data_IF_566141937209
#
_entry.id   IF_566141937209
#
_cell.length_a   1.000
_cell.length_b   1.000
_cell.length_c   1.000
_cell.angle_alpha   90.00
_cell.angle_beta   90.00
_cell.angle_gamma   90.00
#
_symmetry.space_group_name_H-M   'P 1'
#
loop_
_entity.id
_entity.type
_entity.pdbx_description
1 polymer ?
#
# COMPACT_ATOMS: atom_id res chain seq x y z
N UNK A 1 -35.93 -10.89 -2.58
CA UNK A 1 -35.79 -10.89 -4.26
C UNK A 1 -34.86 -9.98 -5.38
N UNK A 2 -33.82 -9.61 -5.57
CA UNK A 2 -32.86 -8.63 -6.52
C UNK A 2 -33.66 -9.20 -7.77
N UNK A 3 -34.60 -8.38 -8.65
CA UNK A 3 -34.88 -8.25 -9.81
C UNK A 3 -33.43 -8.29 -10.55
N UNK A 4 -33.51 -9.33 -11.73
CA UNK A 4 -32.28 -9.22 -13.20
C UNK A 4 -32.42 -8.18 -13.29
N UNK A 5 -33.16 -7.01 -13.66
CA UNK A 5 -32.69 -5.55 -14.05
C UNK A 5 -31.86 -4.77 -13.89
N UNK A 6 -31.89 -5.02 -12.34
CA UNK A 6 -31.12 -4.13 -11.76
C UNK A 6 -29.50 -3.94 -11.86
N UNK A 7 -29.13 -5.25 -12.34
CA UNK A 7 -27.55 -5.84 -12.92
C UNK A 7 -27.21 -4.82 -14.45
N UNK A 8 -28.39 -5.34 -15.00
CA UNK A 8 -28.08 -4.12 -16.22
C UNK A 8 -28.39 -2.73 -16.34
N UNK A 9 -28.55 -2.07 -15.33
CA UNK A 9 -28.21 -0.88 -15.17
C UNK A 9 -27.09 -0.25 -14.73
N UNK A 10 -26.20 -0.90 -14.34
CA UNK A 10 -24.79 -0.76 -13.99
C UNK A 10 -23.83 -1.42 -15.19
N UNK A 11 -24.35 -2.23 -16.23
CA UNK A 11 -23.96 -2.35 -17.58
C UNK A 11 -23.77 -1.02 -18.79
N UNK A 12 -24.81 -0.04 -18.52
CA UNK A 12 -25.44 0.50 -19.34
C UNK A 12 -24.88 2.01 -18.61
N UNK A 13 -24.24 2.26 -17.41
CA UNK A 13 -23.70 3.36 -17.17
C UNK A 13 -22.63 4.01 -17.92
N UNK A 14 -22.79 5.04 -18.32
CA UNK A 14 -21.14 5.07 -19.82
C UNK A 14 -20.13 4.77 -18.55
N UNK A 15 -19.49 4.33 -19.66
CA UNK A 15 -18.50 3.74 -19.35
C UNK A 15 -17.44 5.43 -18.92
N UNK A 16 -16.94 6.13 -17.57
CA UNK A 16 -16.33 7.33 -17.66
C UNK A 16 -15.82 7.26 -18.79
N UNK A 17 -15.60 8.57 -19.10
CA UNK A 17 -14.92 8.95 -20.93
C UNK A 17 -13.84 8.59 -21.07
N UNK A 18 -13.51 8.47 -22.43
CA UNK A 18 -11.94 7.73 -22.25
C UNK A 18 -10.91 8.69 -21.90
N UNK A 19 -11.28 9.87 -22.21
CA UNK A 19 -10.41 11.60 -22.09
C UNK A 19 -10.76 11.56 -20.79
N UNK A 20 -12.05 11.46 -20.15
CA UNK A 20 -11.85 11.72 -18.42
C UNK A 20 -11.00 10.89 -18.00
N UNK A 21 -10.97 9.30 -17.97
CA UNK A 21 -9.76 8.66 -17.40
C UNK A 21 -8.34 9.10 -18.02
N UNK A 22 -7.96 9.23 -18.97
CA UNK A 22 -6.94 9.30 -19.37
C UNK A 22 -6.15 11.00 -18.67
N UNK A 23 -7.05 11.87 -18.22
CA UNK A 23 -6.67 13.20 -17.85
C UNK A 23 -6.97 12.59 -15.92
N UNK A 24 -7.61 11.73 -15.46
CA UNK A 24 -7.34 11.02 -14.13
C UNK A 24 -5.98 10.53 -14.29
N UNK A 25 -5.59 9.57 -15.33
CA UNK A 25 -4.31 8.82 -15.25
C UNK A 25 -3.28 10.07 -15.18
N UNK A 26 -3.25 11.14 -15.97
CA UNK A 26 -2.11 11.81 -15.99
C UNK A 26 -2.12 12.49 -15.35
N UNK A 27 -3.27 13.32 -14.19
CA UNK A 27 -3.24 13.68 -13.06
C UNK A 27 -2.85 13.25 -12.11
N UNK A 28 -3.19 12.08 -11.86
CA UNK A 28 -2.57 10.65 -10.62
C UNK A 28 -0.83 10.63 -11.05
N UNK A 29 -0.46 10.86 -12.34
CA UNK A 29 0.73 10.01 -12.53
C UNK A 29 1.87 11.75 -12.70
N UNK A 30 1.08 12.82 -12.58
CA UNK A 30 1.69 14.11 -11.92
C UNK A 30 1.78 14.37 -10.61
N UNK A 31 0.62 14.42 -10.11
CA UNK A 31 0.48 14.27 -8.64
C UNK A 31 1.13 12.79 -7.75
N UNK A 32 1.86 12.13 -7.90
CA UNK A 32 2.43 11.18 -7.61
C UNK A 32 3.92 11.57 -7.82
N UNK A 33 4.30 11.84 -8.70
CA UNK A 33 6.22 12.78 -9.14
C UNK A 33 5.97 13.71 -8.22
N UNK A 34 5.45 14.87 -8.38
CA UNK A 34 5.32 15.81 -7.48
C UNK A 34 5.08 16.22 -6.11
N UNK A 35 4.44 15.60 -5.77
CA UNK A 35 3.51 15.18 -4.17
C UNK A 35 4.41 14.33 -3.20
N UNK A 36 4.30 12.96 -4.37
CA UNK A 36 4.88 11.76 -3.40
C UNK A 36 6.23 11.98 -3.21
N UNK A 37 7.04 11.58 -4.36
CA UNK A 37 8.52 12.09 -3.92
C UNK A 37 8.51 13.45 -2.78
N UNK A 38 8.83 14.30 -2.78
CA UNK A 38 9.15 15.50 -1.70
C UNK A 38 8.60 14.77 -0.54
N UNK A 39 7.16 14.30 -0.22
CA UNK A 39 6.37 14.05 0.72
C UNK A 39 7.43 12.84 1.44
N UNK A 40 8.00 11.40 0.36
CA UNK A 40 8.87 10.65 1.27
C UNK A 40 9.90 11.40 1.75
N UNK A 41 10.54 12.41 0.84
CA UNK A 41 12.32 12.87 1.55
C UNK A 41 11.73 13.81 2.55
N UNK A 42 10.83 14.28 2.80
CA UNK A 42 10.32 14.93 4.06
C UNK A 42 10.01 14.00 4.97
N UNK A 43 9.54 12.96 4.90
CA UNK A 43 8.72 12.00 5.84
C UNK A 43 10.32 11.50 6.14
N UNK A 44 11.08 11.41 5.44
CA UNK A 44 12.21 10.56 5.71
C UNK A 44 13.08 11.29 6.91
N UNK A 45 13.38 12.48 6.57
CA UNK A 45 14.00 13.83 7.25
C UNK A 45 13.46 13.69 9.01
N UNK A 46 12.16 13.75 9.01
CA UNK A 46 11.56 13.57 10.09
C UNK A 46 11.39 12.76 10.92
N UNK A 47 12.01 11.88 10.37
CA UNK A 47 11.57 10.34 11.22
C UNK A 47 12.21 10.39 12.96
N UNK A 48 11.57 9.63 13.53
CA UNK A 48 11.69 9.94 15.26
C UNK A 48 12.25 8.72 15.83
N UNK A 49 13.65 8.61 14.94
CA UNK A 49 14.81 7.90 15.54
C UNK A 49 14.76 7.47 17.36
N UNK A 50 14.68 8.30 17.82
CA UNK A 50 14.94 7.96 19.69
C UNK A 50 13.62 7.16 19.70
N UNK A 51 12.42 7.87 19.63
CA UNK A 51 11.06 6.88 19.79
C UNK A 51 11.11 5.67 19.08
N UNK A 52 11.78 5.52 18.24
CA UNK A 52 11.49 3.81 17.33
C UNK A 52 13.09 3.09 18.44
N UNK A 53 13.85 3.82 19.02
CA UNK A 53 14.86 3.34 20.08
C UNK A 53 14.28 2.90 21.24
N UNK A 54 13.33 3.62 21.48
CA UNK A 54 12.55 3.90 22.96
C UNK A 54 11.64 1.86 23.04
N UNK A 55 11.14 1.97 21.57
CA UNK A 55 10.54 0.84 21.27
C UNK A 55 10.93 -1.13 21.70
N UNK A 56 12.50 -0.56 21.27
CA UNK A 56 13.38 -1.94 21.23
C UNK A 56 13.17 -2.75 20.30
N UNK A 57 13.69 -3.62 20.49
CA UNK A 57 12.93 -5.04 20.19
C UNK A 57 11.40 -5.12 19.56
N UNK A 58 10.41 -4.75 20.32
CA UNK A 58 8.71 -4.44 20.03
C UNK A 58 9.10 -4.06 18.46
N UNK A 59 9.54 -2.91 18.15
CA UNK A 59 9.62 -1.91 17.26
C UNK A 59 9.88 -2.67 15.94
N UNK A 60 10.94 -3.67 15.46
CA UNK A 60 10.79 -4.18 14.32
C UNK A 60 10.37 -5.43 14.16
N UNK A 61 9.93 -6.22 15.19
CA UNK A 61 8.90 -6.99 15.20
C UNK A 61 7.73 -6.44 14.75
N UNK A 62 7.03 -5.76 15.40
CA UNK A 62 5.76 -5.12 14.81
C UNK A 62 5.50 -4.77 13.47
N UNK A 63 6.92 -3.76 12.89
CA UNK A 63 6.69 -3.24 11.57
C UNK A 63 6.75 -4.54 10.98
N UNK A 64 7.78 -5.79 11.08
CA UNK A 64 8.11 -7.05 10.35
C UNK A 64 6.34 -8.04 9.74
N UNK A 65 6.00 -7.81 11.51
CA UNK A 65 4.09 -8.32 11.48
C UNK A 65 3.55 -7.35 10.55
N UNK A 66 3.35 -6.26 10.80
CA UNK A 66 2.26 -5.54 9.17
C UNK A 66 2.72 -5.56 8.22
N UNK A 67 3.78 -5.91 7.88
CA UNK A 67 4.89 -6.35 6.49
C UNK A 67 3.47 -7.72 5.76
N UNK A 68 4.07 -8.78 6.63
CA UNK A 68 3.85 -10.25 6.79
C UNK A 68 1.81 -10.29 6.66
N UNK A 69 1.42 -9.70 7.45
CA UNK A 69 0.02 -9.88 8.25
C UNK A 69 -0.70 -8.97 7.07
N UNK A 70 -0.34 -7.86 6.85
CA UNK A 70 -1.76 -6.78 6.61
C UNK A 70 -2.45 -7.44 5.41
N UNK A 71 -1.12 -7.93 4.64
CA UNK A 71 -1.50 -7.85 3.03
C UNK A 71 -1.64 -9.07 1.74
N UNK A 72 -0.57 -9.82 2.52
CA UNK A 72 0.09 -11.31 2.19
C UNK A 72 -0.93 -12.15 2.56
N UNK A 73 -1.68 -12.66 3.74
CA UNK A 73 -2.85 -13.37 3.90
C UNK A 73 -3.75 -13.23 3.49
N UNK A 74 -4.84 -12.08 3.40
CA UNK A 74 -5.86 -11.82 2.42
C UNK A 74 -6.28 -11.93 1.29
N UNK A 75 -5.00 -11.91 0.09
CA UNK A 75 -4.71 -12.01 -1.12
C UNK A 75 -4.46 -13.20 -1.59
N UNK A 76 -3.71 -13.95 -0.57
CA UNK A 76 -3.57 -15.17 -0.60
C UNK A 76 -4.94 -16.49 -0.26
N UNK A 77 -6.00 -15.80 0.95
CA UNK A 77 -7.48 -16.24 0.72
C UNK A 77 -7.40 -16.16 -0.16
N UNK A 78 -8.31 -14.96 -0.98
CA UNK A 78 -8.63 -15.16 -2.06
C UNK A 78 -8.16 -15.04 -3.30
N UNK A 79 -6.83 -15.93 -3.15
CA UNK A 79 -6.59 -15.78 -4.87
C UNK A 79 -7.49 -16.98 -5.69
N UNK A 80 -7.96 -17.94 -4.86
CA UNK A 80 -9.27 -18.80 -5.39
C UNK A 80 -9.88 -18.89 -6.10
N UNK A 81 -10.35 -17.29 -5.09
CA UNK A 81 -11.61 -16.94 -6.09
C UNK A 81 -11.22 -16.05 -6.55
N UNK A 82 -10.14 -15.11 -6.97
CA UNK A 82 -9.14 -14.61 -8.10
C UNK A 82 -8.63 -15.43 -9.32
N UNK A 83 -8.86 -16.70 -9.38
CA UNK A 83 -8.20 -17.56 -10.27
C UNK A 83 -6.62 -17.07 -10.37
N UNK A 84 -6.20 -16.44 -9.22
CA UNK A 84 -4.74 -16.17 -9.04
C UNK A 84 -3.72 -17.73 -9.00
N UNK A 85 -2.63 -17.75 -9.89
CA UNK A 85 -1.33 -18.50 -9.25
C UNK A 85 -1.25 -18.17 -8.26
N UNK A 86 -0.67 -19.36 -7.20
CA UNK A 86 -0.17 -18.84 -5.73
C UNK A 86 1.28 -18.06 -5.88
N UNK A 87 1.79 -17.97 -7.15
CA UNK A 87 3.41 -16.82 -7.24
C UNK A 87 2.62 -15.24 -7.74
N UNK A 88 1.40 -15.56 -8.70
CA UNK A 88 1.25 -13.89 -8.85
C UNK A 88 0.15 -13.61 -7.71
N UNK A 89 -0.55 -14.58 -6.62
CA UNK A 89 -1.14 -13.89 -5.12
C UNK A 89 -0.08 -13.23 -4.52
N UNK A 90 1.25 -14.30 -4.25
CA UNK A 90 2.22 -13.57 -3.44
C UNK A 90 2.69 -11.90 -3.75
N UNK A 91 3.16 -12.29 -5.35
CA UNK A 91 3.67 -10.97 -6.02
C UNK A 91 2.64 -9.78 -5.60
N UNK A 92 1.17 -9.96 -6.11
CA UNK A 92 0.08 -8.63 -5.87
C UNK A 92 -0.23 -8.53 -4.48
N UNK A 93 0.15 -9.48 -3.51
CA UNK A 93 -0.07 -9.43 -1.90
C UNK A 93 1.04 -8.29 -1.61
N UNK A 94 2.65 -8.88 -1.81
CA UNK A 94 3.93 -8.35 -1.68
C UNK A 94 3.81 -6.80 -2.13
N UNK A 95 3.45 -6.38 -3.25
CA UNK A 95 2.92 -4.80 -3.95
C UNK A 95 1.92 -4.22 -3.35
N UNK A 96 1.89 -4.32 -2.00
CA UNK A 96 0.98 -2.76 -1.58
C UNK A 96 1.59 -2.30 -0.30
N UNK A 97 2.33 -1.07 -0.75
CA UNK A 97 2.60 -0.46 0.44
C UNK A 97 2.38 0.54 1.10
N UNK A 98 2.29 0.60 1.99
CA UNK A 98 1.92 1.60 3.28
C UNK A 98 1.67 3.25 2.61
N UNK A 99 0.72 3.64 2.06
CA UNK A 99 0.02 4.82 1.39
C UNK A 99 0.71 6.39 2.51
N UNK A 100 0.78 7.78 2.23
CA UNK A 100 0.83 8.87 2.27
C UNK A 100 -0.46 9.03 3.14
N UNK A 101 -1.61 8.22 3.15
CA UNK A 101 -2.90 8.11 4.21
C UNK A 101 -2.50 7.69 5.12
N UNK A 102 -1.67 6.87 5.91
CA UNK A 102 -1.63 6.39 7.15
C UNK A 102 -0.86 7.04 7.75
N UNK A 103 -0.02 8.16 7.08
CA UNK A 103 0.57 9.34 7.93
C UNK A 103 -0.33 10.28 8.28
N UNK A 104 -1.12 10.46 7.24
CA UNK A 104 -2.41 11.55 7.29
C UNK A 104 -2.96 10.84 8.71
N UNK A 105 -3.77 9.63 8.81
CA UNK A 105 -4.56 9.40 9.84
C UNK A 105 -3.92 9.07 10.79
N UNK A 106 -2.36 8.76 11.18
CA UNK A 106 -1.89 8.83 12.42
C UNK A 106 -1.62 10.45 12.82
N UNK A 107 -1.58 11.76 12.07
CA UNK A 107 -1.62 12.84 12.23
C UNK A 107 -2.84 13.34 12.67
N UNK A 108 -4.13 12.78 12.39
CA UNK A 108 -5.53 13.33 12.44
C UNK A 108 -5.46 12.26 14.04
N UNK A 109 -5.50 11.18 14.18
CA UNK A 109 -5.53 10.25 15.57
C UNK A 109 -5.12 11.13 16.40
N UNK A 110 -3.80 11.75 16.60
CA UNK A 110 -2.70 12.64 17.48
C UNK A 110 -3.74 13.94 18.09
N UNK A 111 -4.60 14.34 16.99
CA UNK A 111 -5.28 15.91 17.06
C UNK A 111 -6.51 15.61 17.34
N UNK A 112 -7.53 14.10 17.25
CA UNK A 112 -8.61 13.62 17.92
C UNK A 112 -7.95 13.32 19.54
N UNK A 113 -6.84 12.96 20.21
CA UNK A 113 -6.33 12.71 21.02
C UNK A 113 -6.21 11.74 21.63
N UNK A 114 -5.07 11.24 20.61
CA UNK A 114 -4.78 9.67 20.74
C UNK A 114 -3.10 9.99 21.23
N UNK A 115 -3.47 9.75 22.56
CA UNK A 115 -1.93 10.73 23.61
C UNK A 115 -0.64 9.26 23.76
N UNK A 116 -1.25 8.39 23.02
CA UNK A 116 -0.18 7.44 23.41
C UNK A 116 0.99 7.54 22.30
N UNK A 117 2.34 7.57 23.01
CA UNK A 117 3.77 7.70 21.74
C UNK A 117 4.26 6.84 20.86
N UNK A 118 3.31 5.58 21.55
CA UNK A 118 3.56 4.55 20.72
C UNK A 118 3.25 4.10 19.40
N UNK A 119 1.77 5.02 19.97
CA UNK A 119 1.01 4.85 18.79
C UNK A 119 2.37 5.44 17.28
N UNK A 120 2.15 6.41 17.38
CA UNK A 120 2.91 7.58 16.54
C UNK A 120 4.18 6.57 15.89
N UNK A 121 5.09 6.50 16.95
CA UNK A 121 6.24 5.87 16.38
C UNK A 121 5.99 4.45 15.71
N UNK A 122 5.66 3.50 16.30
CA UNK A 122 4.92 2.45 15.49
C UNK A 122 4.15 2.38 14.35
N UNK A 123 3.52 3.46 14.36
CA UNK A 123 2.94 3.68 12.94
C UNK A 123 3.65 4.34 12.11
N UNK A 124 4.71 4.99 12.57
CA UNK A 124 5.84 6.15 11.26
C UNK A 124 6.55 5.17 11.04
N UNK A 125 7.10 4.14 11.90
CA UNK A 125 7.88 3.03 11.81
C UNK A 125 7.70 1.76 10.40
N UNK A 126 6.74 1.83 10.83
CA UNK A 126 5.67 0.86 9.90
C UNK A 126 5.39 1.51 8.67
N UNK A 127 5.16 2.85 8.39
CA UNK A 127 4.77 3.57 6.94
C UNK A 127 6.51 3.44 6.47
N UNK A 128 7.29 3.83 7.54
CA UNK A 128 9.00 3.93 6.76
C UNK A 128 9.95 2.57 6.69
N UNK A 129 9.29 1.37 7.42
CA UNK A 129 9.74 0.14 6.88
C UNK A 129 8.86 -0.22 5.51
N UNK A 130 7.63 -0.26 5.60
CA UNK A 130 7.50 -0.76 4.75
C UNK A 130 7.71 0.25 3.54
N UNK A 131 7.74 1.25 3.08
CA UNK A 131 8.24 2.45 2.02
C UNK A 131 9.46 1.51 1.53
N UNK A 132 10.58 1.42 2.13
CA UNK A 132 11.62 1.05 2.32
C UNK A 132 11.75 -1.02 1.47
N UNK A 133 11.67 -1.45 2.81
CA UNK A 133 11.02 -2.81 2.03
C UNK A 133 10.44 -2.76 0.73
N UNK A 134 9.37 -2.37 0.44
CA UNK A 134 8.84 -2.04 -1.07
C UNK A 134 9.49 -1.97 -2.17
N UNK A 135 10.24 -0.60 -1.97
CA UNK A 135 11.64 0.08 -2.81
C UNK A 135 12.32 -0.70 -3.25
N UNK A 136 13.19 -0.84 -2.25
CA UNK A 136 14.21 -2.24 -2.40
C UNK A 136 13.63 -3.36 -3.04
N UNK A 137 12.44 -3.83 -2.45
CA UNK A 137 12.43 -4.84 -3.72
C UNK A 137 11.91 -4.68 -4.77
N UNK A 138 11.12 -3.68 -5.33
CA UNK A 138 10.18 -3.46 -6.91
C UNK A 138 11.25 -3.92 -7.95
N UNK A 139 12.35 -3.64 -7.81
CA UNK A 139 12.83 -3.83 -9.23
C UNK A 139 13.00 -5.50 -9.39
N UNK A 140 14.01 -6.03 -8.24
CA UNK A 140 14.38 -6.82 -8.23
C UNK A 140 13.27 -8.08 -8.55
N UNK A 141 12.33 -7.85 -7.76
CA UNK A 141 11.10 -8.40 -7.89
C UNK A 141 10.30 -8.62 -8.93
N UNK A 142 10.14 -7.19 -10.02
CA UNK A 142 9.57 -7.20 -11.29
C UNK A 142 10.50 -7.69 -12.47
N UNK A 143 11.81 -7.68 -12.33
CA UNK A 143 12.84 -8.93 -12.78
C UNK A 143 12.97 -9.87 -12.99
N UNK A 144 12.45 -10.64 -11.57
CA UNK A 144 12.48 -11.93 -11.40
C UNK A 144 10.79 -12.52 -12.04
N UNK A 145 10.23 -11.62 -11.79
CA UNK A 145 8.73 -11.71 -11.91
C UNK A 145 8.37 -11.86 -13.67
N UNK A 146 9.25 -10.90 -14.32
CA UNK A 146 8.96 -10.78 -15.96
C UNK A 146 9.73 -12.28 -16.90
N UNK A 147 11.07 -12.60 -15.99
CA UNK A 147 12.29 -13.22 -16.28
C UNK A 147 11.50 -15.32 -16.58
N UNK A 148 10.30 -15.22 -15.25
CA UNK A 148 9.77 -16.64 -14.75
C UNK A 148 8.23 -16.14 -15.53
N UNK A 149 7.97 -15.30 -16.41
CA UNK A 149 7.03 -15.42 -17.28
C UNK A 149 7.39 -15.67 -18.55
N UNK A 150 8.34 -14.80 -18.98
CA UNK A 150 8.84 -15.13 -20.45
C UNK A 150 9.47 -16.78 -20.69
N UNK A 151 9.27 -17.79 -19.30
CA UNK A 151 9.10 -19.09 -19.44
C UNK A 151 8.14 -19.51 -20.39
N UNK A 152 8.07 -20.31 -21.12
CA UNK A 152 6.67 -21.13 -21.22
C UNK A 152 6.40 -22.53 -20.40
#
# INVERSE_FOLDING_TARGET
>A
MCSPSSWQAWRTTPAVDSDEREQQEMLDDVANRYLVVPFIVLLGAVLPWDDWADLGWAGPGFALAVLAVRRPPPVLALARLLGLRLRDAVFVGWFGPIGVSAVFYLALSADEGATDPRLFAAGTLAVAASTLAHGVTALPARRAYARRAASP
#
